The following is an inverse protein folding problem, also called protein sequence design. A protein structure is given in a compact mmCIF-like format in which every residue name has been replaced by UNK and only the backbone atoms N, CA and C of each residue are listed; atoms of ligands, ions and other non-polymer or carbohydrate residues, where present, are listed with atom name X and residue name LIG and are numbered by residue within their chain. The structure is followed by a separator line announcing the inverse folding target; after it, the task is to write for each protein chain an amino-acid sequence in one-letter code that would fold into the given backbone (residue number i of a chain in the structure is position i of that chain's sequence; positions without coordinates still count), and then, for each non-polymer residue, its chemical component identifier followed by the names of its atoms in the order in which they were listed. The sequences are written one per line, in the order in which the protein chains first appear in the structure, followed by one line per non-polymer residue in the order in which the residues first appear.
data_IF_624663193374
#
_entry.id   IF_624663193374
#
_cell.length_a   1.000
_cell.length_b   1.000
_cell.length_c   1.000
_cell.angle_alpha   90.00
_cell.angle_beta   90.00
_cell.angle_gamma   90.00
#
_symmetry.space_group_name_H-M   'P 1'
#
loop_
_entity.id
_entity.type
_entity.pdbx_description
1 polymer ?
#
# COMPACT_ATOMS: atom_id res chain seq x y z
N UNK A 1 -14.90 -5.14 -15.92
CA UNK A 1 -14.83 -3.67 -15.92
C UNK A 1 -13.68 -3.58 -14.47
N UNK A 2 -12.52 -3.55 -15.11
CA UNK A 2 -11.49 -2.81 -14.00
C UNK A 2 -12.02 -1.55 -13.26
N UNK A 3 -12.46 -1.41 -12.03
CA UNK A 3 -13.23 -0.44 -11.05
C UNK A 3 -11.96 -0.12 -10.66
N UNK A 4 -11.68 1.43 -11.03
CA UNK A 4 -10.82 2.33 -10.55
C UNK A 4 -9.50 1.65 -10.94
N UNK A 5 -8.75 1.84 -11.95
CA UNK A 5 -7.62 2.49 -12.79
C UNK A 5 -8.34 2.33 -13.98
N UNK A 6 -8.69 3.21 -14.75
CA UNK A 6 -8.41 4.60 -15.80
C UNK A 6 -7.06 4.65 -14.83
N UNK A 7 -6.04 4.07 -15.37
CA UNK A 7 -4.31 4.57 -15.02
C UNK A 7 -4.40 6.45 -14.88
N UNK A 8 -5.27 6.89 -13.89
CA UNK A 8 -5.26 8.66 -13.77
C UNK A 8 -3.73 8.86 -14.87
N UNK A 9 -4.08 9.18 -16.08
CA UNK A 9 -2.79 9.74 -17.13
C UNK A 9 -3.05 11.35 -16.96
N UNK A 10 -2.33 12.40 -16.33
CA UNK A 10 -0.97 11.83 -15.36
C UNK A 10 -1.72 10.96 -13.94
N UNK A 11 -0.59 10.40 -13.86
CA UNK A 11 -0.83 9.92 -12.15
C UNK A 11 -0.59 11.19 -11.36
N UNK A 12 -1.82 11.20 -10.37
CA UNK A 12 -1.99 12.39 -9.16
C UNK A 12 -0.40 12.68 -8.64
N UNK A 13 -0.56 14.45 -8.78
CA UNK A 13 1.16 14.98 -8.52
C UNK A 13 1.54 14.61 -6.98
N UNK A 14 1.28 14.15 -6.18
CA UNK A 14 1.68 13.40 -4.99
C UNK A 14 2.58 11.85 -5.55
N UNK A 15 1.67 11.21 -6.75
CA UNK A 15 2.76 10.33 -7.08
C UNK A 15 4.20 10.63 -8.23
N UNK A 16 4.58 11.56 -8.27
CA UNK A 16 5.19 12.00 -9.62
C UNK A 16 6.68 12.04 -9.59
N UNK A 17 7.17 11.15 -8.31
CA UNK A 17 8.60 11.28 -7.80
C UNK A 17 9.13 10.23 -7.08
N UNK A 18 8.94 8.68 -7.41
CA UNK A 18 9.19 7.72 -6.58
C UNK A 18 9.42 6.46 -7.01
N UNK A 19 9.45 6.11 -8.81
CA UNK A 19 9.47 4.97 -9.06
C UNK A 19 8.46 3.77 -8.62
N UNK A 20 7.77 3.78 -8.17
CA UNK A 20 6.61 3.39 -7.81
C UNK A 20 5.44 3.32 -8.71
N UNK A 21 4.91 3.95 -9.73
CA UNK A 21 4.23 3.93 -10.38
C UNK A 21 3.77 2.84 -10.98
N UNK A 22 5.18 2.01 -11.13
CA UNK A 22 4.23 0.55 -12.14
C UNK A 22 3.81 -0.48 -11.13
N UNK A 23 4.15 -0.66 -9.81
CA UNK A 23 3.58 -0.97 -8.61
C UNK A 23 1.93 -1.09 -8.53
N UNK A 24 2.17 0.36 -8.89
CA UNK A 24 0.54 0.94 -8.48
C UNK A 24 -0.38 0.62 -9.88
N UNK A 25 0.07 0.72 -11.12
CA UNK A 25 -0.70 0.17 -12.28
C UNK A 25 -0.80 -1.27 -12.25
N UNK A 26 0.06 -2.17 -11.93
CA UNK A 26 -0.19 -3.20 -11.94
C UNK A 26 -1.41 -3.79 -10.78
N UNK A 27 -1.08 -3.02 -9.44
CA UNK A 27 -2.84 -3.26 -8.64
C UNK A 27 -3.26 -2.64 -8.86
N UNK A 28 -3.98 -1.79 -9.45
CA UNK A 28 -5.20 -1.24 -9.96
C UNK A 28 -5.18 -2.36 -11.52
N UNK A 29 -4.60 -2.93 -12.07
CA UNK A 29 -4.87 -4.20 -13.33
C UNK A 29 -5.45 -5.59 -12.60
N UNK A 30 -4.87 -5.30 -11.43
CA UNK A 30 -5.56 -6.63 -10.65
C UNK A 30 -6.58 -6.05 -10.35
N UNK A 31 -7.09 -4.71 -9.94
CA UNK A 31 -8.67 -4.66 -9.00
C UNK A 31 -8.58 -4.30 -8.12
N UNK A 32 -6.74 -3.58 -7.28
CA UNK A 32 -6.45 -3.07 -6.50
C UNK A 32 -6.16 -1.29 -6.20
N UNK A 33 -6.99 -0.58 -5.56
CA UNK A 33 -6.94 0.81 -5.90
C UNK A 33 -5.77 1.19 -4.35
N UNK A 34 -5.09 2.06 -5.17
CA UNK A 34 -3.99 2.76 -4.04
C UNK A 34 -4.52 4.07 -4.07
N UNK A 35 -4.79 4.46 -2.71
CA UNK A 35 -5.02 5.70 -2.98
C UNK A 35 -3.82 6.51 -2.17
N UNK A 36 -3.04 5.73 -1.47
CA UNK A 36 -1.94 6.22 -0.93
C UNK A 36 -0.16 4.97 -0.42
N UNK A 37 0.31 5.90 -0.23
CA UNK A 37 2.37 5.30 0.17
C UNK A 37 2.68 5.73 0.82
N UNK A 38 2.70 5.60 2.04
CA UNK A 38 3.58 6.58 3.00
C UNK A 38 4.85 5.34 3.52
N UNK A 39 5.75 5.93 3.26
CA UNK A 39 7.36 5.62 3.40
C UNK A 39 7.70 6.44 4.42
N UNK A 40 8.54 5.48 5.58
CA UNK A 40 9.43 6.37 6.16
C UNK A 40 10.37 7.28 5.20
N UNK A 41 10.60 8.20 5.55
CA UNK A 41 10.60 9.55 5.20
C UNK A 41 12.13 9.87 4.78
N UNK A 42 12.24 9.40 6.39
CA UNK A 42 13.77 9.76 6.59
C UNK A 42 14.95 8.81 6.78
N UNK A 43 16.00 8.85 6.31
CA UNK A 43 16.98 7.74 6.30
C UNK A 43 17.43 8.33 8.05
N UNK A 44 16.68 7.53 9.17
CA UNK A 44 17.01 7.48 9.93
C UNK A 44 17.87 6.51 10.67
N UNK A 45 19.21 6.67 11.22
CA UNK A 45 20.21 5.95 11.66
C UNK A 45 19.66 4.98 12.14
N UNK A 46 19.76 3.59 12.01
CA UNK A 46 18.77 2.16 12.63
C UNK A 46 19.22 2.61 14.26
N UNK A 47 18.39 2.24 15.26
CA UNK A 47 18.40 1.88 16.38
C UNK A 47 18.33 3.26 16.96
N UNK A 48 18.47 3.21 18.52
CA UNK A 48 18.16 4.51 19.50
C UNK A 48 19.44 5.68 18.98
N UNK A 49 18.46 6.83 19.46
CA UNK A 49 19.35 7.92 19.12
C UNK A 49 19.53 8.90 20.62
N UNK A 50 20.43 9.27 20.93
CA UNK A 50 20.76 9.95 22.84
C UNK A 50 19.30 11.34 22.57
N UNK A 51 18.38 11.10 23.65
CA UNK A 51 17.39 12.24 24.05
C UNK A 51 18.08 13.20 24.48
N UNK A 52 17.42 14.83 24.50
CA UNK A 52 17.71 15.54 25.25
C UNK A 52 16.98 15.68 27.09
N UNK A 53 16.18 14.24 27.46
CA UNK A 53 15.51 14.15 28.60
C UNK A 53 16.81 13.93 29.54
N UNK A 54 17.24 14.35 30.45
CA UNK A 54 18.01 14.16 31.45
C UNK A 54 17.82 12.46 31.62
N UNK A 55 18.79 12.04 32.13
CA UNK A 55 18.88 10.58 32.89
C UNK A 55 18.43 10.56 34.36
N UNK A 56 18.00 9.55 35.22
CA UNK A 56 17.73 9.67 36.14
C UNK A 56 18.79 9.15 37.35
N UNK A 57 19.98 8.54 36.27
CA UNK A 57 21.49 8.06 37.23
C UNK A 57 22.47 8.63 36.74
N UNK A 58 23.30 8.60 37.60
CA UNK A 58 24.68 9.21 37.06
C UNK A 58 25.59 8.62 36.24
N UNK A 59 25.90 9.27 35.22
CA UNK A 59 27.11 8.20 34.10
C UNK A 59 26.06 7.74 33.09
N UNK A 60 25.07 7.61 33.10
CA UNK A 60 23.54 7.60 32.17
C UNK A 60 23.22 8.70 31.21
N UNK A 61 22.96 8.47 29.87
CA UNK A 61 22.17 9.13 29.24
C UNK A 61 20.68 8.61 28.97
N UNK A 62 19.74 9.46 28.66
CA UNK A 62 18.13 8.98 28.13
C UNK A 62 18.69 8.57 26.77
N UNK A 63 18.05 7.41 26.14
CA UNK A 63 18.02 7.07 24.65
C UNK A 63 16.71 6.81 24.07
N UNK A 64 16.48 7.58 22.94
CA UNK A 64 14.95 7.93 22.29
C UNK A 64 14.97 6.29 21.01
N UNK A 65 14.45 5.56 20.92
CA UNK A 65 14.27 4.71 19.80
C UNK A 65 12.81 5.06 19.19
N UNK A 66 12.39 4.85 17.91
CA UNK A 66 11.23 4.81 17.13
C UNK A 66 11.16 3.95 16.24
N UNK A 67 10.17 3.29 15.77
CA UNK A 67 9.64 2.45 14.99
C UNK A 67 8.99 3.01 13.77
N UNK A 68 9.06 3.21 12.66
CA UNK A 68 7.93 3.80 12.05
C UNK A 68 7.69 2.14 10.56
N UNK A 69 6.45 2.27 10.81
CA UNK A 69 5.69 1.11 9.08
C UNK A 69 5.40 2.06 8.52
N UNK A 70 6.24 1.77 7.65
CA UNK A 70 5.19 2.16 6.06
C UNK A 70 3.83 1.49 5.87
N UNK A 71 3.12 2.19 5.27
CA UNK A 71 1.75 1.79 4.65
C UNK A 71 1.45 2.16 3.14
N UNK A 72 0.50 1.41 2.85
CA UNK A 72 -0.02 0.91 1.74
C UNK A 72 -1.59 1.71 2.32
N UNK A 73 -2.70 2.64 2.12
CA UNK A 73 -3.67 2.62 1.99
C UNK A 73 -4.49 2.64 0.38
N UNK A 74 -5.19 1.48 0.43
CA UNK A 74 -6.04 1.38 -0.49
C UNK A 74 -7.50 0.54 -0.38
N UNK A 75 -8.18 0.31 -1.32
CA UNK A 75 -9.74 -0.34 -1.35
C UNK A 75 -9.07 -1.10 -2.75
N UNK A 76 -9.93 -2.53 -2.32
CA UNK A 76 -10.74 -3.47 -2.86
C UNK A 76 -12.35 -3.30 -2.72
N UNK A 77 -13.12 -4.26 -4.10
CA UNK A 77 -14.67 -4.50 -4.32
C UNK A 77 -14.71 -5.03 -2.88
N UNK A 78 -16.05 -4.84 -1.77
CA UNK A 78 -16.63 -5.43 -1.36
C UNK A 78 -17.52 -6.44 -1.27
N UNK A 79 -17.92 -6.69 -2.57
CA UNK A 79 -18.70 -7.89 -3.10
C UNK A 79 -17.95 -8.95 -3.46
N UNK A 80 -18.35 -10.35 -2.87
CA UNK A 80 -17.85 -11.23 -3.13
C UNK A 80 -17.25 -11.13 -4.19
N UNK A 81 -16.27 -11.56 -4.51
CA UNK A 81 -15.48 -11.63 -5.74
C UNK A 81 -13.96 -12.53 -5.75
N UNK A 82 -13.97 -13.58 -6.54
CA UNK A 82 -13.04 -14.68 -6.66
C UNK A 82 -11.35 -13.49 -5.96
N UNK A 83 -11.26 -13.01 -6.89
CA UNK A 83 -9.92 -11.58 -6.68
C UNK A 83 -10.08 -11.45 -5.25
N UNK A 84 -11.12 -10.96 -5.00
CA UNK A 84 -10.60 -10.07 -3.66
C UNK A 84 -10.55 -11.34 -2.75
N UNK A 85 -11.32 -12.52 -2.17
CA UNK A 85 -11.36 -13.51 -1.68
C UNK A 85 -9.43 -14.21 -1.76
N UNK A 86 -9.00 -14.19 -2.93
CA UNK A 86 -7.78 -14.66 -2.97
C UNK A 86 -6.77 -13.90 -2.65
N UNK A 87 -6.48 -12.27 -3.14
CA UNK A 87 -6.28 -11.29 -2.43
C UNK A 87 -6.00 -11.14 -0.56
N UNK A 88 -7.31 -11.37 -0.28
CA UNK A 88 -7.05 -11.06 1.04
C UNK A 88 -6.44 -12.62 1.79
N UNK A 89 -6.44 -13.57 0.71
CA UNK A 89 -5.60 -14.81 1.34
C UNK A 89 -4.18 -14.99 1.60
N UNK A 90 -3.41 -14.52 -0.47
CA UNK A 90 -2.39 -14.06 -0.16
C UNK A 90 -1.65 -12.92 0.64
N UNK A 91 -2.61 -12.01 1.16
CA UNK A 91 -2.24 -10.97 2.80
C UNK A 91 -2.03 -11.81 3.57
N UNK A 92 -3.14 -12.63 3.75
CA UNK A 92 -3.17 -13.66 5.20
C UNK A 92 -1.78 -14.67 5.05
N UNK A 93 -1.71 -15.49 4.11
CA UNK A 93 -0.73 -16.06 3.75
C UNK A 93 1.09 -15.40 4.20
N UNK A 94 1.28 -14.24 4.31
CA UNK A 94 2.31 -13.58 4.36
C UNK A 94 2.51 -12.65 5.51
N UNK A 95 2.29 -13.33 6.43
CA UNK A 95 2.25 -12.58 8.02
C UNK A 95 3.58 -12.02 8.01
N UNK A 96 4.97 -12.46 7.76
CA UNK A 96 6.01 -11.83 7.87
C UNK A 96 6.53 -10.78 6.77
N UNK A 97 5.49 -10.43 6.26
CA UNK A 97 5.29 -9.20 4.61
C UNK A 97 4.23 -8.10 5.67
N UNK A 98 3.15 -8.45 5.69
CA UNK A 98 2.21 -7.39 6.51
C UNK A 98 1.43 -7.83 7.56
N UNK A 99 1.09 -6.60 7.64
CA UNK A 99 0.33 -6.53 9.01
C UNK A 99 -0.92 -5.69 8.73
N UNK A 100 -2.04 -5.95 8.13
CA UNK A 100 -3.43 -5.58 7.44
C UNK A 100 -4.43 -5.14 8.56
N UNK A 101 -4.85 -4.03 8.13
CA UNK A 101 -6.09 -3.31 9.08
C UNK A 101 -6.79 -2.88 7.96
N UNK A 102 -8.22 -3.79 8.33
CA UNK A 102 -9.71 -3.35 6.85
C UNK A 102 -10.66 -3.03 7.34
N UNK A 103 -11.78 -2.35 6.75
CA UNK A 103 -12.86 -1.72 7.08
C UNK A 103 -13.52 -1.90 5.70
N UNK A 104 -14.69 -2.81 5.89
CA UNK A 104 -15.70 -2.49 4.80
C UNK A 104 -16.98 -1.62 5.25
N UNK A 105 -17.49 -1.05 3.98
CA UNK A 105 -18.50 0.08 4.04
C UNK A 105 -19.57 -0.69 4.60
N UNK A 106 -19.86 -1.78 4.33
CA UNK A 106 -21.30 -2.83 4.78
C UNK A 106 -21.15 -2.69 6.00
N UNK A 107 -20.14 -2.31 6.90
CA UNK A 107 -20.07 -3.65 7.87
C UNK A 107 -20.48 -1.65 9.18
N UNK A 108 -21.71 -2.35 10.04
CA UNK A 108 -22.00 -1.05 11.31
C UNK A 108 -20.98 -0.88 11.94
N UNK A 109 -20.76 0.40 12.29
CA UNK A 109 -20.00 1.00 13.32
C UNK A 109 -18.54 1.20 12.30
N UNK A 110 -17.46 1.41 12.91
CA UNK A 110 -15.89 1.24 13.12
C UNK A 110 -15.24 0.08 13.37
N UNK A 111 -16.03 -1.11 12.77
CA UNK A 111 -15.18 -2.58 13.38
C UNK A 111 -14.42 -2.61 12.04
N UNK A 112 -13.34 -2.89 12.46
CA UNK A 112 -12.06 -3.38 12.19
C UNK A 112 -11.46 -4.79 11.62
N UNK A 113 -11.07 -5.64 11.00
CA UNK A 113 -10.52 -6.62 10.10
C UNK A 113 -9.16 -7.10 10.57
N UNK A 114 -8.21 -7.31 11.59
CA UNK A 114 -7.30 -7.21 11.67
C UNK A 114 -6.22 -8.31 11.60
N UNK A 115 -4.95 -8.81 10.82
CA UNK A 115 -4.44 -9.82 11.09
C UNK A 115 -3.71 -9.46 10.33
N UNK A 116 -2.10 -10.45 10.31
CA UNK A 116 -0.77 -10.29 10.01
C UNK A 116 0.45 -10.19 11.26
N UNK A 117 1.37 -9.89 10.67
CA UNK A 117 2.60 -9.83 11.62
C UNK A 117 2.56 -11.07 12.84
N UNK A 118 3.78 -11.20 13.91
CA UNK A 118 3.88 -11.95 15.05
C UNK A 118 2.70 -12.44 16.14
N UNK A 119 2.79 -12.88 16.97
CA UNK A 119 1.67 -13.23 17.40
C UNK A 119 1.10 -12.38 18.87
N UNK A 120 2.14 -11.49 18.98
CA UNK A 120 1.91 -9.96 19.98
C UNK A 120 1.75 -8.92 19.41
N UNK A 121 1.32 -9.06 17.78
CA UNK A 121 1.16 -7.99 17.11
C UNK A 121 0.38 -6.71 17.22
N UNK A 122 1.21 -5.33 17.75
CA UNK A 122 0.19 -4.13 18.66
C UNK A 122 -0.68 -3.55 17.17
N UNK A 123 -0.54 -3.53 15.81
CA UNK A 123 -0.84 -2.90 14.59
C UNK A 123 -0.77 -1.53 14.77
N UNK A 124 0.46 -1.17 15.11
CA UNK A 124 1.14 0.03 15.40
C UNK A 124 1.75 0.56 13.56
N UNK A 125 1.15 1.72 13.53
CA UNK A 125 2.17 2.68 12.41
C UNK A 125 3.29 3.43 13.07
N UNK A 126 3.51 3.93 14.11
CA UNK A 126 4.55 4.21 14.85
C UNK A 126 4.42 4.30 16.43
N UNK A 127 5.88 4.10 16.57
CA UNK A 127 6.10 3.79 18.46
C UNK A 127 7.24 4.12 18.74
N UNK A 128 7.10 4.61 20.07
CA UNK A 128 8.23 4.92 20.90
C UNK A 128 8.94 4.57 22.28
N UNK A 129 10.22 4.33 22.25
CA UNK A 129 10.70 4.39 23.71
C UNK A 129 11.67 5.10 24.32
N UNK A 130 11.97 5.10 25.11
CA UNK A 130 12.89 5.48 26.04
C UNK A 130 13.57 4.64 27.12
N UNK A 131 14.98 4.77 27.07
CA UNK A 131 15.53 3.97 28.54
C UNK A 131 16.50 4.68 28.22
N UNK A 132 17.60 4.16 29.27
CA UNK A 132 18.80 4.75 29.68
C UNK A 132 19.78 3.87 30.23
N UNK A 133 20.61 4.37 29.34
CA UNK A 133 22.33 3.55 29.03
C UNK A 133 23.35 4.53 29.26
N UNK A 134 24.32 3.93 29.15
CA UNK A 134 26.00 4.77 29.18
C UNK A 134 25.40 5.49 27.88
N UNK A 135 26.61 6.65 27.58
CA UNK A 135 26.32 6.94 26.42
C UNK A 135 27.65 6.19 25.65
N UNK A 136 27.37 6.54 24.29
CA UNK A 136 28.37 4.67 23.50
C UNK A 136 28.65 5.88 21.92
N UNK A 137 29.23 5.18 21.17
CA UNK A 137 29.43 5.72 20.01
C UNK A 137 28.47 4.96 19.14
N UNK A 138 28.37 5.98 18.27
CA UNK A 138 27.15 5.42 16.78
C UNK A 138 27.30 3.78 16.62
N UNK A 139 28.52 3.59 16.38
CA UNK A 139 28.61 1.73 16.02
C UNK A 139 28.65 0.85 17.25
N UNK A 140 28.13 1.60 18.26
CA UNK A 140 28.14 0.56 19.60
C UNK A 140 27.22 1.36 20.36
N UNK A 141 25.76 1.54 19.28
CA UNK A 141 24.75 1.93 20.03
C UNK A 141 23.96 1.01 21.08
N UNK A 142 23.60 1.23 22.21
CA UNK A 142 22.79 0.34 23.06
C UNK A 142 21.54 -0.15 22.56
N UNK A 143 21.03 -1.83 23.01
CA UNK A 143 20.13 -1.83 22.42
C UNK A 143 18.73 -1.30 22.97
N UNK A 144 17.88 -0.79 22.88
CA UNK A 144 16.85 -0.40 24.05
C UNK A 144 16.40 -1.74 24.97
N UNK A 145 15.89 -1.74 25.72
CA UNK A 145 14.84 -2.29 26.54
C UNK A 145 13.22 -1.51 26.98
N UNK A 146 13.02 -1.87 27.93
CA UNK A 146 11.09 -1.76 28.52
C UNK A 146 10.05 -1.40 27.41
N UNK A 147 8.97 -1.28 27.73
CA UNK A 147 7.84 -1.66 26.87
C UNK A 147 7.80 0.06 25.48
N UNK A 148 6.70 -0.61 24.41
CA UNK A 148 6.49 0.33 23.53
C UNK A 148 5.59 1.06 23.34
N UNK A 149 5.65 2.71 23.66
CA UNK A 149 4.72 3.52 23.46
C UNK A 149 3.96 3.76 22.16
N UNK A 150 2.85 3.47 21.99
CA UNK A 150 2.26 3.47 20.25
C UNK A 150 1.63 4.90 20.27
N UNK A 151 2.96 5.80 19.41
CA UNK A 151 2.31 7.05 18.96
C UNK A 151 1.13 6.86 18.11
N UNK A 152 1.05 5.93 16.73
CA UNK A 152 -0.11 6.11 16.29
C UNK A 152 -0.29 4.56 15.87
N UNK A 153 -1.52 4.23 15.84
CA UNK A 153 -2.14 3.14 15.24
C UNK A 153 -2.61 3.12 13.84
N UNK A 154 -2.73 1.74 13.66
CA UNK A 154 -4.01 1.73 12.58
C UNK A 154 -5.23 2.27 12.36
N UNK A 155 -5.66 1.99 13.66
CA UNK A 155 -6.92 2.51 13.57
C UNK A 155 -6.76 3.90 13.28
N UNK A 156 -6.05 4.85 14.27
CA UNK A 156 -5.40 6.69 14.05
C UNK A 156 -5.93 6.28 12.48
N UNK A 157 -4.88 5.83 12.09
CA UNK A 157 -4.21 6.43 10.23
C UNK A 157 -6.23 6.47 9.45
N UNK A 158 -6.91 5.39 9.85
CA UNK A 158 -8.22 5.42 9.43
C UNK A 158 -9.08 6.57 9.66
N UNK A 159 -9.09 6.95 11.10
CA UNK A 159 -10.19 7.37 12.22
C UNK A 159 -9.95 8.36 12.77
N UNK A 160 -9.00 8.72 12.89
CA UNK A 160 -8.56 10.22 13.73
C UNK A 160 -8.68 11.32 13.33
N UNK A 161 -9.25 12.51 14.12
CA UNK A 161 -9.52 13.69 14.21
C UNK A 161 -9.27 14.90 14.38
N UNK A 162 -7.14 14.58 14.68
CA UNK A 162 -6.74 15.65 15.20
C UNK A 162 -5.91 15.99 14.49
N UNK A 163 -4.93 16.96 15.29
CA UNK A 163 -3.74 17.88 14.59
C UNK A 163 -2.49 17.09 15.56
N UNK A 164 -1.54 16.64 15.27
CA UNK A 164 -0.35 16.55 16.76
C UNK A 164 0.58 17.36 15.78
N UNK A 165 0.46 18.62 16.57
CA UNK A 165 1.20 20.03 16.75
C UNK A 165 0.24 20.45 15.53
N UNK A 166 1.61 20.85 14.42
CA UNK A 166 1.34 21.84 13.12
C UNK A 166 0.99 20.88 11.80
N UNK A 167 0.93 19.72 12.57
CA UNK A 167 0.79 18.33 11.35
C UNK A 167 -0.77 17.61 11.34
N UNK A 168 -1.80 17.78 10.31
CA UNK A 168 -2.68 17.29 10.07
C UNK A 168 -2.85 15.77 10.19
N UNK A 169 -2.91 15.16 11.13
CA UNK A 169 -2.99 13.41 11.46
C UNK A 169 -4.17 13.03 10.59
N UNK A 170 -5.33 13.88 10.72
CA UNK A 170 -6.88 13.10 10.53
C UNK A 170 -6.57 11.94 9.33
N UNK A 171 -7.62 10.86 10.16
CA UNK A 171 -7.63 9.44 9.33
C UNK A 171 -8.48 9.70 7.78
N UNK A 172 -7.55 8.32 7.37
CA UNK A 172 -8.62 8.79 5.70
C UNK A 172 -9.79 8.50 5.64
N UNK A 173 -10.39 7.60 6.41
CA UNK A 173 -12.03 7.62 6.67
C UNK A 173 -12.66 9.22 7.39
N UNK A 174 -11.90 9.45 7.95
CA UNK A 174 -12.64 10.83 8.54
C UNK A 174 -12.59 12.11 7.54
N UNK A 175 -11.29 12.33 6.51
CA UNK A 175 -11.44 12.75 5.45
C UNK A 175 -12.91 12.48 4.40
N UNK A 176 -12.68 11.37 3.90
CA UNK A 176 -13.83 11.23 3.21
C UNK A 176 -15.18 11.40 3.62
N UNK A 177 -15.41 11.90 4.99
CA UNK A 177 -16.93 12.55 5.32
C UNK A 177 -16.73 13.16 5.49
N UNK A 178 -15.96 14.46 4.57
CA UNK A 178 -15.83 15.99 4.53
C UNK A 178 -16.87 15.84 3.22
N UNK A 179 -17.51 17.06 2.95
CA UNK A 179 -18.29 17.49 1.82
C UNK A 179 -17.31 17.82 0.69
N UNK A 180 -16.48 18.73 0.86
CA UNK A 180 -15.20 18.96 -0.25
C UNK A 180 -14.33 17.82 -0.04
N UNK A 181 -14.81 17.04 -0.51
CA UNK A 181 -13.28 15.63 -1.22
C UNK A 181 -12.98 16.56 -2.39
N UNK A 182 -11.96 16.88 -2.22
CA UNK A 182 -10.86 18.27 -3.02
C UNK A 182 -10.39 16.66 -4.35
N UNK A 183 -11.58 15.93 -4.91
CA UNK A 183 -10.47 15.28 -6.48
C UNK A 183 -10.41 13.96 -5.26
N UNK A 184 -10.61 13.95 -4.06
CA UNK A 184 -10.25 12.39 -3.64
C UNK A 184 -10.48 11.09 -4.26
N UNK A 185 -9.61 9.99 -4.74
CA UNK A 185 -10.06 9.24 -6.09
C UNK A 185 -11.15 8.09 -5.79
N UNK A 186 -12.16 8.13 -4.52
CA UNK A 186 -13.12 7.54 -4.31
C UNK A 186 -14.58 8.33 -4.05
N UNK A 187 -14.50 9.71 -4.75
CA UNK A 187 -15.67 10.47 -4.67
C UNK A 187 -16.40 9.85 -6.20
N UNK A 188 -15.90 9.74 -7.01
CA UNK A 188 -16.76 8.95 -8.18
C UNK A 188 -17.25 7.84 -8.25
N UNK A 189 -17.07 7.14 -6.89
CA UNK A 189 -17.37 5.54 -6.22
C UNK A 189 -18.73 5.75 -5.37
N UNK A 190 -18.62 6.89 -4.86
CA UNK A 190 -20.16 6.95 -3.83
C UNK A 190 -21.00 6.01 -3.84
N UNK A 191 -21.72 6.51 -5.07
CA UNK A 191 -23.00 5.84 -5.26
C UNK A 191 -23.08 4.72 -6.18
N UNK A 192 -22.07 4.11 -6.31
CA UNK A 192 -21.73 2.62 -7.39
C UNK A 192 -21.87 1.68 -7.15
N UNK A 193 -20.73 1.66 -6.03
CA UNK A 193 -20.40 0.00 -5.45
C UNK A 193 -19.31 0.06 -4.28
N UNK A 194 -19.67 -0.64 -3.62
CA UNK A 194 -19.41 -1.04 -1.83
C UNK A 194 -17.64 -1.24 -1.67
N UNK A 195 -16.47 -0.88 -1.24
CA UNK A 195 -15.75 -0.73 -1.00
C UNK A 195 -14.88 -1.38 0.40
N UNK A 196 -14.28 -2.52 0.39
CA UNK A 196 -13.45 -2.75 1.88
C UNK A 196 -11.92 -2.40 1.66
N UNK A 197 -11.93 -0.52 2.99
CA UNK A 197 -10.26 -0.47 2.86
C UNK A 197 -9.84 -1.25 3.09
N UNK A 198 -8.13 -0.93 2.68
CA UNK A 198 -7.48 -1.63 3.49
C UNK A 198 -5.92 -0.57 3.83
N UNK A 199 -5.45 -0.64 4.96
CA UNK A 199 -4.16 -0.33 5.47
C UNK A 199 -3.08 -1.52 5.71
N UNK A 200 -2.26 -1.65 4.77
CA UNK A 200 -1.49 -2.61 4.49
C UNK A 200 -0.27 -1.70 4.90
N UNK A 201 0.29 -2.19 6.45
CA UNK A 201 1.61 -1.73 6.83
C UNK A 201 2.38 -3.38 6.85
N UNK A 202 3.63 -2.87 6.56
CA UNK A 202 4.98 -3.19 6.45
C UNK A 202 5.40 -4.16 7.50
N UNK A 203 5.23 -5.55 8.09
CA UNK A 203 5.55 -5.91 9.20
C UNK A 203 7.08 -5.79 9.87
N UNK A 204 7.96 -5.39 8.69
CA UNK A 204 9.21 -4.69 9.25
C UNK A 204 9.47 -3.41 9.06
N UNK A 205 9.35 -3.05 10.44
CA UNK A 205 9.86 -1.52 10.97
C UNK A 205 10.83 -0.77 9.63
N UNK A 206 10.76 0.21 9.96
CA UNK A 206 11.95 1.12 9.21
C UNK A 206 12.14 0.12 7.68
N UNK A 207 11.44 -0.13 7.09
CA UNK A 207 11.26 -0.41 5.55
C UNK A 207 10.94 0.36 4.80
N UNK A 208 11.56 -0.04 3.70
CA UNK A 208 11.24 1.30 2.55
C UNK A 208 9.53 1.41 2.14
N UNK A 209 8.55 2.10 1.96
CA UNK A 209 7.45 1.68 1.27
C UNK A 209 7.54 1.39 -0.42
N UNK A 210 8.67 1.48 -0.82
CA UNK A 210 9.07 0.81 -2.32
C UNK A 210 9.00 -0.74 -1.96
N UNK A 211 9.86 -1.32 -1.29
CA UNK A 211 9.77 -2.82 -0.63
C UNK A 211 8.49 -3.24 -0.22
N UNK A 212 7.37 -2.77 0.17
CA UNK A 212 5.97 -3.08 0.79
C UNK A 212 4.87 -3.10 -0.76
N UNK A 213 5.06 -2.01 -1.43
CA UNK A 213 4.05 -1.80 -2.85
C UNK A 213 4.60 -2.85 -3.68
N UNK A 214 5.61 -3.26 -3.60
CA UNK A 214 6.67 -4.20 -4.33
C UNK A 214 5.84 -5.80 -3.67
N UNK A 215 5.88 -5.93 -2.66
CA UNK A 215 5.74 -6.84 -1.78
C UNK A 215 4.09 -7.23 -1.93
N UNK A 216 3.09 -6.28 -2.10
CA UNK A 216 1.76 -6.25 -2.00
C UNK A 216 1.05 -6.62 -3.35
N UNK A 217 1.86 -5.70 -4.86
CA UNK A 217 1.94 -5.85 -5.93
C UNK A 217 1.69 -7.54 -6.35
N UNK A 218 3.06 -8.06 -5.76
CA UNK A 218 3.51 -9.54 -5.73
C UNK A 218 2.34 -10.08 -5.46
N UNK A 219 1.98 -9.91 -4.11
CA UNK A 219 0.31 -10.85 -3.29
C UNK A 219 -0.67 -10.66 -4.74
N UNK A 220 -1.01 -9.43 -5.08
CA UNK A 220 -2.27 -9.32 -6.12
C UNK A 220 -1.76 -10.04 -7.30
N UNK A 221 -0.65 -9.98 -7.77
CA UNK A 221 -0.61 -11.02 -9.05
C UNK A 221 -0.50 -12.44 -8.84
N UNK A 222 -0.35 -12.79 -7.79
CA UNK A 222 -0.49 -14.20 -7.15
C UNK A 222 -1.73 -14.63 -6.86
N UNK A 223 -3.00 -13.65 -6.43
CA UNK A 223 -4.17 -13.90 -6.34
C UNK A 223 -4.83 -14.02 -7.83
N UNK A 224 -4.55 -12.68 -8.56
CA UNK A 224 -4.66 -13.17 -10.04
C UNK A 224 -4.93 -14.35 -10.76
N UNK A 225 -3.61 -14.88 -10.22
CA UNK A 225 -2.84 -16.33 -10.99
C UNK A 225 -2.14 -15.98 -11.97
N UNK A 226 -1.23 -14.89 -12.34
CA UNK A 226 -0.15 -15.03 -12.91
C UNK A 226 0.95 -15.20 -12.76
N UNK A 227 1.02 -15.50 -11.19
CA UNK A 227 2.52 -15.84 -11.24
C UNK A 227 1.77 -16.73 -9.35
N UNK A 228 3.13 -17.81 -9.49
CA UNK A 228 2.74 -18.72 -8.19
C UNK A 228 4.36 -18.51 -7.26
N UNK A 229 4.43 -18.45 -5.94
CA UNK A 229 6.05 -19.17 -5.33
C UNK A 229 6.40 -17.67 -4.77
N UNK A 230 7.61 -17.76 -4.84
CA UNK A 230 8.71 -16.99 -4.32
C UNK A 230 9.10 -15.91 -5.18
N UNK A 231 9.16 -14.38 -4.19
CA UNK A 231 9.12 -13.61 -5.55
C UNK A 231 10.31 -13.64 -5.93
N UNK A 232 10.43 -13.07 -7.51
CA UNK A 232 11.86 -12.99 -8.02
C UNK A 232 11.62 -11.82 -9.89
N UNK A 233 12.52 -11.14 -9.77
CA UNK A 233 12.10 -10.11 -10.67
C UNK A 233 11.94 -10.31 -11.91
N UNK A 234 12.38 -11.96 -12.58
CA UNK A 234 11.87 -12.34 -13.66
C UNK A 234 10.75 -12.95 -13.56
N UNK A 235 9.87 -13.59 -12.31
CA UNK A 235 8.79 -13.79 -12.73
C UNK A 235 7.68 -12.73 -12.15
N UNK A 236 8.31 -11.71 -11.58
CA UNK A 236 7.39 -10.37 -11.36
C UNK A 236 7.67 -9.95 -13.30
N UNK A 237 8.10 -9.92 -14.15
CA UNK A 237 8.19 -9.33 -15.53
C UNK A 237 7.19 -9.97 -16.15
N UNK A 238 7.70 -11.38 -16.12
CA UNK A 238 6.91 -12.26 -17.16
C UNK A 238 5.13 -12.44 -16.38
N UNK A 239 5.01 -12.29 -15.21
CA UNK A 239 3.20 -11.83 -14.67
C UNK A 239 2.71 -10.29 -15.20
N UNK A 240 3.70 -9.48 -15.00
CA UNK A 240 3.20 -8.19 -15.83
C UNK A 240 3.11 -8.28 -16.90
N UNK A 241 3.68 -8.85 -17.60
CA UNK A 241 3.60 -9.36 -19.36
C UNK A 241 2.43 -9.93 -19.65
N UNK A 242 2.17 -10.89 -19.40
CA UNK A 242 0.26 -11.62 -19.17
C UNK A 242 -0.58 -11.12 -18.69
N UNK A 243 -0.69 -10.05 -17.64
CA UNK A 243 -1.44 -9.25 -17.15
C UNK A 243 -1.69 -7.96 -18.03
N UNK A 244 -0.98 -7.46 -18.24
CA UNK A 244 -0.60 -6.79 -19.38
C UNK A 244 -1.95 -7.16 -20.40
N UNK A 245 -1.53 -8.36 -21.27
CA UNK A 245 -2.10 -8.53 -22.19
C UNK A 245 -3.43 -9.12 -22.07
N UNK A 246 -3.64 -9.74 -21.31
CA UNK A 246 -5.31 -10.35 -20.56
C UNK A 246 -5.74 -9.03 -20.03
N UNK A 247 -5.30 -7.63 -20.02
CA UNK A 247 -6.14 -6.33 -19.94
C UNK A 247 -5.92 -5.56 -21.04
N UNK A 248 -5.16 -5.60 -21.48
CA UNK A 248 -5.45 -4.71 -23.11
C UNK A 248 -6.37 -4.44 -23.72
N UNK A 249 -7.07 -5.70 -23.83
CA UNK A 249 -8.69 -5.51 -24.49
C UNK A 249 -9.42 -4.71 -24.28
N UNK A 250 -9.24 -5.14 -22.82
CA UNK A 250 -10.32 -4.33 -21.79
C UNK A 250 -10.02 -2.61 -21.80
N UNK A 251 -8.96 -2.29 -22.07
CA UNK A 251 -7.67 -0.91 -21.46
C UNK A 251 -8.20 -0.28 -23.24
N UNK A 252 -8.27 -1.15 -24.47
CA UNK A 252 -8.25 -0.36 -25.42
C UNK A 252 -9.35 -0.39 -25.94
N UNK A 253 -10.54 -0.74 -25.71
CA UNK A 253 -12.38 -1.03 -25.56
C UNK A 253 -12.65 -0.08 -25.93
N UNK A 254 -12.45 1.24 -25.22
CA UNK A 254 -13.19 2.71 -25.26
C UNK A 254 -12.82 3.34 -25.92
N UNK A 255 -11.88 3.07 -26.85
CA UNK A 255 -10.29 3.52 -27.76
C UNK A 255 -11.32 3.59 -29.06
N UNK A 256 -11.24 5.06 -30.11
CA UNK A 256 -11.50 4.60 -31.37
C UNK A 256 -11.15 3.56 -32.23
N UNK A 257 -11.04 2.67 -33.05
CA UNK A 257 -9.82 1.98 -33.72
C UNK A 257 -8.66 2.38 -34.36
N UNK A 258 -9.18 3.89 -34.46
CA UNK A 258 -7.51 4.43 -35.58
C UNK A 258 -6.64 4.76 -34.52
N UNK A 259 -7.08 4.91 -33.25
CA UNK A 259 -5.79 5.01 -32.02
C UNK A 259 -5.59 3.45 -31.35
N UNK A 260 -5.65 2.65 -31.80
CA UNK A 260 -5.57 1.22 -30.77
C UNK A 260 -3.90 0.97 -31.54
N UNK A 261 -4.05 1.34 -33.02
CA UNK A 261 -3.02 1.22 -34.06
C UNK A 261 -1.56 1.98 -33.67
N UNK A 262 -1.29 2.61 -33.17
CA UNK A 262 -0.07 3.18 -32.76
C UNK A 262 0.46 3.15 -31.35
N UNK A 263 -0.27 2.33 -30.76
CA UNK A 263 0.76 1.77 -29.42
C UNK A 263 1.90 0.96 -29.84
N UNK A 264 2.89 1.14 -29.23
CA UNK A 264 3.95 0.21 -29.48
C UNK A 264 3.92 -1.29 -28.16
N UNK A 265 3.38 -2.29 -28.78
CA UNK A 265 2.91 -3.67 -28.53
C UNK A 265 3.83 -4.27 -29.41
N UNK A 266 4.24 -5.29 -29.03
CA UNK A 266 4.90 -6.39 -29.79
C UNK A 266 4.34 -6.58 -30.70
N UNK A 267 5.08 -6.89 -32.05
CA UNK A 267 4.91 -7.04 -33.30
C UNK A 267 3.95 -8.14 -33.62
N UNK A 268 3.48 -9.77 -32.59
CA UNK A 268 2.54 -10.65 -32.45
C UNK A 268 1.20 -9.78 -32.54
N UNK A 269 1.34 -9.02 -31.42
CA UNK A 269 0.07 -8.28 -30.69
C UNK A 269 -0.78 -7.67 -31.97
N UNK A 270 0.40 -6.97 -32.88
CA UNK A 270 -0.77 -5.97 -34.26
C UNK A 270 -1.03 -6.85 -35.41
N UNK A 271 -0.57 -8.18 -35.07
CA UNK A 271 -0.87 -9.23 -36.06
C UNK A 271 -2.47 -10.11 -35.49
N UNK A 272 -2.74 -9.92 -34.30
CA UNK A 272 -4.18 -10.51 -34.02
C UNK A 272 -5.02 -9.81 -33.70
N UNK A 273 -4.88 -8.01 -33.36
CA UNK A 273 -5.75 -7.43 -33.57
C UNK A 273 -5.88 -7.33 -34.92
N UNK A 274 -5.27 -6.88 -36.02
CA UNK A 274 -5.57 -6.86 -37.17
C UNK A 274 -6.11 -7.93 -38.15
N UNK A 275 -6.11 -9.31 -37.60
CA UNK A 275 -6.58 -10.32 -37.97
C UNK A 275 -8.03 -10.37 -37.29
N UNK A 276 -8.47 -9.81 -36.30
CA UNK A 276 -9.45 -9.89 -35.50
C UNK A 276 -10.49 -8.93 -36.76
N UNK A 277 -10.03 -7.77 -37.18
CA UNK A 277 -10.48 -6.39 -37.57
C UNK A 277 -10.87 -6.98 -39.08
N UNK A 278 -10.17 -7.97 -39.67
CA UNK A 278 -10.87 -8.56 -41.01
C UNK A 278 -11.75 -9.03 -40.96
N UNK A 279 -12.07 -9.55 -40.01
CA UNK A 279 -13.34 -10.24 -39.56
C UNK A 279 -14.43 -9.60 -38.98
N UNK A 280 -14.49 -8.62 -39.10
CA UNK A 280 -15.34 -7.26 -39.23
C UNK A 280 -16.16 -6.88 -39.82
N UNK A 281 -15.34 -6.63 -40.91
CA UNK A 281 -15.23 -5.86 -42.40
C UNK A 281 -15.81 -6.68 -43.69
N UNK A 282 -15.61 -8.21 -43.22
CA UNK A 282 -16.36 -8.99 -44.01
C UNK A 282 -17.34 -9.65 -43.43
#
# INVERSE_FOLDING_TARGET
MSFAALGLVPPPTFCKKRGIEGFRSHLSLCGVVVGDLVSTSVPRPPGPVPSMTPASRRGLISWAELDFRAYVFGAIRNERNEFTDAFIKQLRLRPDKFVVVSRSETDAGQWLELFGGDQDETFYQMRSRMFEAPMASFNNRPVGHGAWDNIRMGRDVLYSTGQAGEMDITGYLRKLETERNEGWLFWLKKDRFKVKYLLILDAQPNRSGIQLIQDVAWAAMCAAGYVRGAYSIQKYVKATDALLQAKITERLSWLPPSYALTFPVSNHHNALLKARYARYQA
#
